data_IF_916528625739
#
_entry.id   IF_916528625739
#
_cell.length_a   1.000
_cell.length_b   1.000
_cell.length_c   1.000
_cell.angle_alpha   90.00
_cell.angle_beta   90.00
_cell.angle_gamma   90.00
#
_symmetry.space_group_name_H-M   'P 1'
#
loop_
_entity.id
_entity.type
_entity.pdbx_description
1 polymer ?
#
# COMPACT_ATOMS: atom_id res chain seq x y z
N UNK A 1 -4.97 4.09 -10.30
CA UNK A 1 -5.42 2.94 -11.11
C UNK A 1 -6.27 2.25 -10.29
N UNK A 2 -7.31 1.44 -10.97
CA UNK A 2 -7.91 0.88 -10.00
C UNK A 2 -7.66 -0.73 -9.98
N UNK A 3 -8.20 -1.43 -9.07
CA UNK A 3 -7.73 -3.00 -8.59
C UNK A 3 -7.72 -3.95 -9.45
N UNK A 4 -8.50 -3.52 -10.58
CA UNK A 4 -9.11 -4.65 -11.88
C UNK A 4 -8.05 -4.26 -12.81
N UNK A 5 -7.76 -3.28 -13.26
CA UNK A 5 -6.41 -2.85 -13.85
C UNK A 5 -5.08 -3.58 -13.55
N UNK A 6 -4.80 -2.91 -12.56
CA UNK A 6 -3.61 -3.90 -11.89
C UNK A 6 -3.52 -4.97 -12.32
N UNK A 7 -4.56 -5.65 -11.69
CA UNK A 7 -4.85 -7.21 -11.59
C UNK A 7 -4.48 -7.63 -13.37
N UNK A 8 -5.09 -7.26 -13.98
CA UNK A 8 -4.91 -7.60 -15.52
C UNK A 8 -3.37 -7.08 -16.18
N UNK A 9 -2.55 -5.55 -15.69
CA UNK A 9 -1.25 -5.60 -15.75
C UNK A 9 -0.34 -6.51 -15.11
N UNK A 10 -0.57 -7.34 -14.12
CA UNK A 10 0.16 -8.35 -13.33
C UNK A 10 -0.15 -9.65 -14.46
N UNK A 11 -1.21 -9.97 -14.75
CA UNK A 11 -1.53 -10.99 -15.50
C UNK A 11 -0.94 -11.15 -16.62
N UNK A 12 -0.72 -9.97 -17.52
CA UNK A 12 -0.31 -9.76 -19.07
C UNK A 12 1.66 -9.64 -18.46
N UNK A 13 1.95 -9.95 -17.63
CA UNK A 13 3.14 -9.39 -16.72
C UNK A 13 3.85 -10.86 -16.24
N UNK A 14 3.04 -11.60 -15.44
CA UNK A 14 3.52 -12.99 -14.33
C UNK A 14 3.03 -13.97 -14.94
N UNK A 15 1.74 -13.88 -16.23
CA UNK A 15 0.80 -15.06 -16.36
C UNK A 15 0.03 -14.94 -15.60
N UNK A 16 -0.92 -16.06 -16.49
CA UNK A 16 -1.71 -16.79 -15.16
C UNK A 16 -2.96 -16.04 -15.61
N UNK A 17 -4.71 -15.74 -14.39
CA UNK A 17 -5.39 -15.04 -14.59
C UNK A 17 -5.66 -14.28 -13.36
N UNK A 18 -6.01 -12.34 -14.10
CA UNK A 18 -5.74 -11.27 -12.67
C UNK A 18 -6.58 -11.61 -11.61
N UNK A 19 -7.30 -12.57 -11.11
CA UNK A 19 -7.88 -13.21 -10.18
C UNK A 19 -7.34 -13.25 -9.30
N UNK A 20 -5.83 -14.26 -9.88
CA UNK A 20 -4.74 -14.45 -8.61
C UNK A 20 -4.07 -13.53 -7.76
N UNK A 21 -3.83 -12.32 -8.86
CA UNK A 21 -3.01 -10.86 -8.17
C UNK A 21 -4.22 -9.99 -7.70
N UNK A 22 -5.87 -10.41 -6.93
CA UNK A 22 -6.32 -9.22 -7.18
C UNK A 22 -6.33 -9.79 -5.39
N UNK A 23 -5.99 -10.22 -4.94
CA UNK A 23 -5.89 -10.01 -3.57
C UNK A 23 -4.88 -8.59 -3.08
N UNK A 24 -3.44 -9.22 -3.56
CA UNK A 24 -2.38 -8.02 -3.61
C UNK A 24 -2.97 -7.11 -3.70
N UNK A 25 -3.22 -6.71 -4.50
CA UNK A 25 -3.64 -5.27 -5.32
C UNK A 25 -4.52 -4.33 -4.49
N UNK A 26 -5.78 -5.28 -3.83
CA UNK A 26 -6.70 -4.85 -3.25
C UNK A 26 -6.18 -4.44 -1.56
N UNK A 27 -5.46 -5.40 -1.23
CA UNK A 27 -4.08 -4.80 -0.38
C UNK A 27 -4.12 -3.30 0.11
N UNK A 28 -3.37 -3.23 -1.27
CA UNK A 28 -2.44 -2.33 -1.40
C UNK A 28 -3.10 -1.08 -1.30
N UNK A 29 -4.51 -0.92 -2.13
CA UNK A 29 -5.54 -0.29 -1.91
C UNK A 29 -6.44 0.06 -0.67
N UNK A 30 -6.19 -0.95 0.02
CA UNK A 30 -7.34 -0.73 1.08
C UNK A 30 -7.41 0.50 1.88
N UNK A 31 -6.30 1.18 1.78
CA UNK A 31 -6.15 2.33 2.55
C UNK A 31 -6.94 3.86 2.13
N UNK A 32 -7.63 3.15 1.02
CA UNK A 32 -8.80 4.37 0.36
C UNK A 32 -9.86 4.28 1.08
N UNK A 33 -9.41 3.12 1.69
CA UNK A 33 -11.59 2.90 2.96
C UNK A 33 -11.38 4.32 3.99
N UNK A 34 -10.26 4.64 4.30
CA UNK A 34 -9.94 5.43 5.49
C UNK A 34 -9.62 6.69 4.80
N UNK A 35 -8.89 7.14 4.01
CA UNK A 35 -8.80 8.01 2.93
C UNK A 35 -9.00 7.93 1.48
N UNK A 36 -10.01 8.09 0.82
CA UNK A 36 -10.30 8.43 -0.69
C UNK A 36 -9.55 9.77 -1.15
N UNK A 37 -8.16 9.20 -1.49
CA UNK A 37 -7.23 10.49 -2.09
C UNK A 37 -6.21 9.97 -2.03
N UNK A 38 -5.59 10.72 -3.35
CA UNK A 38 -4.23 10.20 -3.97
C UNK A 38 -3.05 10.12 -2.94
N UNK A 39 -3.25 10.68 -1.57
CA UNK A 39 -2.35 10.97 -0.65
C UNK A 39 -1.98 9.06 0.52
N UNK A 40 -3.52 8.64 0.32
CA UNK A 40 -3.83 7.56 0.53
C UNK A 40 -2.25 6.16 0.47
N UNK A 41 -1.65 6.49 -0.64
CA UNK A 41 -0.28 5.86 -1.06
C UNK A 41 0.72 6.29 -0.35
N UNK A 42 0.58 7.04 0.71
CA UNK A 42 2.03 7.05 1.95
C UNK A 42 1.97 6.04 2.70
N UNK A 43 0.56 5.46 3.11
CA UNK A 43 0.30 4.17 3.98
C UNK A 43 0.92 2.99 3.68
N UNK A 44 0.56 2.34 2.05
CA UNK A 44 0.95 1.69 1.88
C UNK A 44 2.18 0.86 0.19
N UNK A 45 2.19 2.38 -0.11
CA UNK A 45 3.01 2.38 -1.92
C UNK A 45 4.39 2.67 -1.16
N UNK A 46 4.55 1.88 -0.47
CA UNK A 46 6.42 2.04 -0.19
C UNK A 46 7.32 0.22 0.43
N UNK A 47 7.69 0.59 0.59
CA UNK A 47 8.97 -0.99 0.53
C UNK A 47 8.07 -1.20 2.13
N UNK A 48 7.54 -0.88 3.36
CA UNK A 48 6.72 -1.54 4.15
C UNK A 48 5.77 -1.97 3.86
N UNK A 49 4.92 -1.31 2.89
CA UNK A 49 3.84 -2.22 2.21
C UNK A 49 4.14 -3.43 1.73
N UNK A 50 5.24 -3.02 0.38
CA UNK A 50 5.58 -4.72 0.16
C UNK A 50 5.91 -5.51 1.03
N UNK A 51 6.63 -5.18 2.11
CA UNK A 51 6.87 -6.22 2.71
C UNK A 51 5.30 -6.84 4.29
N UNK A 52 4.54 -5.91 4.28
CA UNK A 52 3.19 -5.89 4.62
C UNK A 52 2.39 -6.87 3.76
N UNK A 53 2.56 -7.63 2.51
CA UNK A 53 1.99 -8.07 1.35
C UNK A 53 3.31 -9.33 1.40
N UNK A 54 3.93 -9.82 1.81
CA UNK A 54 4.61 -10.90 2.06
C UNK A 54 3.98 -11.26 3.25
N UNK A 55 4.03 -10.79 4.24
CA UNK A 55 3.52 -11.29 5.38
C UNK A 55 2.28 -11.56 5.51
N UNK A 56 1.26 -11.01 4.70
CA UNK A 56 -0.08 -11.63 4.68
C UNK A 56 -0.39 -12.47 3.61
N UNK A 57 0.23 -12.95 2.63
CA UNK A 57 -0.05 -13.31 1.21
C UNK A 57 1.26 -14.45 1.10
N UNK A 58 2.13 -14.44 1.85
CA UNK A 58 3.33 -15.61 1.81
C UNK A 58 4.18 -15.15 0.77
N UNK A 59 5.49 -15.83 0.48
CA UNK A 59 6.49 -15.03 -0.33
C UNK A 59 6.20 -15.05 -2.01
N UNK A 60 5.66 -16.27 -2.05
CA UNK A 60 5.26 -16.51 -3.53
C UNK A 60 3.91 -16.83 -3.44
N UNK A 61 3.09 -16.27 -5.08
CA UNK A 61 1.98 -17.27 -5.73
C UNK A 61 2.34 -18.35 -6.23
N UNK A 62 1.62 -19.21 -6.32
CA UNK A 62 2.01 -20.75 -7.32
C UNK A 62 0.87 -20.66 -8.63
N UNK A 63 1.06 -20.41 -9.80
CA UNK A 63 0.36 -20.51 -10.78
C UNK A 63 -0.61 -21.98 -11.19
N UNK A 64 -1.19 -21.92 -12.10
CA UNK A 64 -2.22 -23.33 -11.80
C UNK A 64 -0.80 -23.87 -12.74
N UNK A 65 -0.04 -23.69 -13.41
CA UNK A 65 1.29 -23.87 -14.51
C UNK A 65 2.23 -24.52 -13.74
N UNK A 66 2.24 -24.51 -12.64
CA UNK A 66 3.29 -24.51 -11.31
C UNK A 66 4.56 -23.29 -11.20
N UNK A 67 4.33 -22.12 -12.08
CA UNK A 67 5.37 -21.47 -11.97
C UNK A 67 5.06 -20.77 -10.31
N UNK A 68 6.01 -20.35 -9.74
CA UNK A 68 6.45 -19.10 -8.49
C UNK A 68 6.57 -17.64 -8.93
N UNK A 69 5.34 -16.81 -8.76
CA UNK A 69 5.29 -15.74 -8.93
C UNK A 69 5.77 -15.07 -7.52
N UNK A 70 6.57 -13.88 -6.94
CA UNK A 70 7.00 -13.69 -5.70
C UNK A 70 6.21 -12.28 -5.35
N UNK A 71 5.09 -12.29 -4.27
CA UNK A 71 4.81 -11.90 -3.73
C UNK A 71 4.89 -10.38 -4.28
N UNK A 72 6.66 -9.88 -3.54
CA UNK A 72 7.09 -8.73 -3.71
C UNK A 72 7.42 -8.18 -4.80
N UNK A 73 7.50 -8.66 -5.80
CA UNK A 73 7.68 -8.56 -7.23
C UNK A 73 5.76 -7.94 -7.39
N UNK A 74 5.14 -8.61 -7.22
CA UNK A 74 3.75 -7.88 -7.39
C UNK A 74 3.40 -6.52 -7.11
N UNK A 75 3.50 -6.74 -5.60
CA UNK A 75 3.60 -5.48 -5.24
C UNK A 75 4.48 -4.00 -5.31
N UNK A 76 5.39 -4.50 -5.62
CA UNK A 76 6.38 -3.63 -6.94
C UNK A 76 6.12 -3.16 -7.89
N UNK A 77 5.22 -3.74 -8.30
CA UNK A 77 4.50 -3.40 -9.85
C UNK A 77 3.91 -2.49 -9.38
N UNK A 78 2.49 -2.94 -8.74
CA UNK A 78 1.53 -2.08 -8.15
C UNK A 78 2.07 -0.74 -7.82
N UNK A 79 3.06 -0.41 -7.29
CA UNK A 79 3.24 0.69 -6.67
C UNK A 79 3.84 1.48 -7.85
N UNK A 80 4.88 1.03 -8.86
CA UNK A 80 5.69 1.57 -10.49
C UNK A 80 4.51 2.19 -10.74
N UNK A 81 3.42 0.58 -10.85
CA UNK A 81 2.39 1.97 -11.97
C UNK A 81 1.68 3.12 -11.27
N UNK A 82 1.44 3.46 -9.90
CA UNK A 82 0.61 4.14 -9.69
C UNK A 82 1.72 5.14 -9.22
N UNK A 83 3.22 5.32 -9.08
CA UNK A 83 4.00 6.26 -8.79
C UNK A 83 5.42 6.04 -9.71
N UNK A 84 5.18 6.77 -11.13
CA UNK A 84 5.71 7.08 -12.27
C UNK A 84 6.95 5.97 -12.52
N UNK A 85 6.95 4.55 -11.95
CA UNK A 85 7.87 3.94 -12.26
C UNK A 85 8.76 3.62 -10.69
N UNK A 86 8.47 4.61 -9.69
CA UNK A 86 9.45 4.43 -8.52
C UNK A 86 9.09 3.48 -7.48
N UNK A 87 9.19 2.80 -6.72
CA UNK A 87 9.09 2.50 -5.70
C UNK A 87 9.79 2.86 -4.14
N UNK A 88 8.93 3.61 -3.57
CA UNK A 88 9.57 4.61 -2.48
C UNK A 88 9.79 4.29 -0.93
N UNK A 89 10.78 4.83 -0.30
CA UNK A 89 10.73 4.16 0.80
C UNK A 89 9.43 4.54 1.97
N UNK A 90 9.76 4.78 3.24
CA UNK A 90 8.67 5.69 4.18
C UNK A 90 9.44 6.92 4.29
N UNK A 91 10.78 7.02 4.13
CA UNK A 91 11.49 7.84 4.14
C UNK A 91 11.65 9.20 2.75
N UNK A 92 11.59 8.66 1.83
CA UNK A 92 10.81 9.25 0.17
C UNK A 92 9.46 10.33 0.56
N UNK A 93 8.72 9.37 1.29
CA UNK A 93 7.45 10.05 1.65
C UNK A 93 7.57 10.77 2.58
N UNK A 94 8.37 10.72 3.85
CA UNK A 94 7.83 11.65 4.63
C UNK A 94 9.13 12.87 5.32
N UNK A 95 10.32 12.10 4.35
CA UNK A 95 11.73 13.02 5.19
C UNK A 95 11.60 14.50 4.62
N UNK A 96 10.81 14.80 3.94
CA UNK A 96 10.89 16.69 3.37
C UNK A 96 9.28 17.04 3.98
N UNK A 97 8.88 16.44 4.80
CA UNK A 97 7.19 16.94 5.30
C UNK A 97 7.14 17.17 6.81
N UNK A 98 7.96 18.54 7.04
CA UNK A 98 7.98 19.41 8.52
C UNK A 98 6.89 19.13 9.29
N UNK A 99 5.30 19.65 8.41
CA UNK A 99 4.46 19.74 8.76
C UNK A 99 3.63 18.39 9.67
N UNK A 100 4.22 17.18 8.89
CA UNK A 100 3.45 15.84 9.95
C UNK A 100 4.02 15.85 10.76
N UNK A 101 5.71 15.62 11.16
CA UNK A 101 6.38 15.84 12.07
C UNK A 101 5.74 16.48 13.21
N UNK A 102 5.16 17.44 13.27
CA UNK A 102 4.94 18.41 14.34
C UNK A 102 3.10 17.68 15.12
N UNK A 103 3.20 16.71 14.39
CA UNK A 103 1.87 16.49 14.80
C UNK A 103 2.12 15.65 15.68
N UNK A 104 1.17 15.46 17.06
CA UNK A 104 1.84 14.91 18.43
C UNK A 104 0.62 13.80 18.03
N UNK A 105 1.18 12.43 18.22
CA UNK A 105 0.75 11.25 18.27
C UNK A 105 0.61 10.54 19.68
N UNK A 106 -0.59 9.91 20.68
CA UNK A 106 -0.71 9.44 21.48
C UNK A 106 -0.26 8.36 21.20
N UNK A 107 0.77 7.87 22.12
CA UNK A 107 2.05 6.56 21.87
C UNK A 107 1.66 5.81 23.60
N UNK A 108 0.26 4.99 23.40
CA UNK A 108 0.07 4.12 24.76
C UNK A 108 0.67 2.74 24.64
N UNK A 109 0.96 2.68 25.83
CA UNK A 109 1.72 0.80 25.99
C UNK A 109 0.77 0.10 25.64
N UNK A 110 1.75 -0.55 25.03
CA UNK A 110 1.09 -1.97 24.40
C UNK A 110 2.11 -3.18 25.26
N UNK A 111 0.48 -4.06 25.57
CA UNK A 111 1.71 -5.28 26.79
C UNK A 111 2.24 -6.08 25.93
N UNK A 112 1.18 -6.14 24.65
CA UNK A 112 1.44 -7.58 24.03
C UNK A 112 3.07 -7.03 22.78
N UNK A 113 4.52 -7.78 23.02
CA UNK A 113 5.26 -7.51 22.35
C UNK A 113 5.36 -7.66 20.84
N UNK A 114 5.03 -8.29 20.22
CA UNK A 114 4.51 -8.76 19.31
C UNK A 114 3.47 -7.53 18.83
N UNK A 115 2.77 -6.71 18.79
CA UNK A 115 1.78 -6.10 18.52
C UNK A 115 2.75 -4.62 18.58
N UNK A 116 3.98 -4.13 19.48
CA UNK A 116 4.14 -3.46 19.78
C UNK A 116 5.26 -2.96 19.09
N UNK A 117 6.52 -4.07 18.97
CA UNK A 117 7.34 -4.13 17.81
C UNK A 117 6.71 -3.78 16.46
N UNK A 118 5.42 -4.64 15.83
CA UNK A 118 4.99 -4.11 14.86
C UNK A 118 4.27 -2.50 14.19
N UNK A 119 3.87 -2.15 15.74
CA UNK A 119 3.70 -0.27 15.57
C UNK A 119 4.90 0.11 15.92
N UNK A 120 5.79 0.30 15.55
CA UNK A 120 6.92 0.71 15.66
C UNK A 120 7.95 0.36 14.76
N UNK A 121 7.77 -0.49 13.74
CA UNK A 121 8.32 -0.74 12.87
C UNK A 121 8.52 0.26 11.56
N UNK A 122 7.14 1.46 11.47
CA UNK A 122 7.66 2.12 10.50
C UNK A 122 8.58 3.32 10.83
N UNK A 123 8.97 3.60 12.44
CA UNK A 123 9.82 4.52 12.70
C UNK A 123 11.54 3.81 12.74
N UNK A 124 10.87 2.47 12.95
CA UNK A 124 12.34 1.75 13.07
C UNK A 124 13.08 1.47 11.87
N UNK A 125 12.14 1.36 10.83
CA UNK A 125 13.01 1.45 9.36
C UNK A 125 13.30 2.73 8.90
N UNK A 126 12.53 3.82 9.41
CA UNK A 126 12.73 5.52 8.97
C UNK A 126 13.33 6.25 9.73
N UNK A 127 13.23 6.54 10.85
CA UNK A 127 14.06 6.81 11.62
C UNK A 127 12.81 8.22 11.61
N UNK A 128 11.68 8.30 11.35
CA UNK A 128 10.37 9.54 11.03
C UNK A 128 9.61 9.03 12.04
N UNK A 129 9.07 10.30 12.93
CA UNK A 129 8.42 9.68 13.91
C UNK A 129 7.14 10.41 13.17
N UNK A 130 7.13 11.10 11.94
CA UNK A 130 5.56 11.16 11.81
C UNK A 130 4.99 9.49 10.82
N UNK A 131 6.03 8.29 10.87
CA UNK A 131 5.98 7.58 10.00
C UNK A 131 4.97 6.43 11.16
N UNK A 132 4.64 6.99 12.34
CA UNK A 132 3.83 5.96 13.07
C UNK A 132 2.52 6.59 12.99
N UNK A 133 2.29 7.65 11.63
CA UNK A 133 0.63 7.80 11.43
C UNK A 133 -0.12 6.43 11.04
N UNK A 134 1.11 5.82 10.06
CA UNK A 134 1.00 3.93 9.63
C UNK A 134 0.29 3.11 10.75
N UNK A 135 0.79 3.18 12.14
CA UNK A 135 0.76 2.19 12.72
C UNK A 135 -0.39 2.56 13.94
N UNK A 136 -0.02 3.74 14.37
CA UNK A 136 -0.87 4.42 15.51
C UNK A 136 -2.23 5.30 15.28
N UNK A 137 -2.93 4.88 14.47
CA UNK A 137 -3.91 5.38 13.62
C UNK A 137 -4.89 4.37 13.33
N UNK A 138 -6.30 4.77 13.05
CA UNK A 138 -7.31 3.97 12.31
C UNK A 138 -6.78 3.01 11.42
N UNK A 139 -5.93 3.21 10.39
CA UNK A 139 -5.53 2.59 8.96
C UNK A 139 -4.75 1.30 10.08
N UNK A 140 -3.80 1.33 11.52
CA UNK A 140 -2.93 0.85 11.99
C UNK A 140 -3.74 -0.43 12.57
N UNK A 141 -5.06 0.09 12.83
CA UNK A 141 -6.09 -0.83 13.62
C UNK A 141 -6.33 -1.40 12.82
N UNK A 142 -6.40 -1.06 11.71
CA UNK A 142 -7.09 -2.22 10.24
C UNK A 142 -6.00 -3.12 10.13
N UNK A 143 -4.74 -2.62 10.00
CA UNK A 143 -3.11 -3.64 9.70
C UNK A 143 -3.32 -4.72 10.64
N UNK A 144 -4.03 -4.53 11.96
CA UNK A 144 -3.60 -5.21 12.95
C UNK A 144 -4.79 -6.14 12.95
N UNK A 145 -5.57 -5.67 12.20
CA UNK A 145 -6.65 -6.77 12.43
C UNK A 145 -6.46 -7.91 10.65
N UNK A 146 -5.84 -7.47 9.80
CA UNK A 146 -5.51 -8.11 9.01
C UNK A 146 -4.55 -9.34 9.35
N UNK A 147 -3.27 -8.77 9.90
CA UNK A 147 -2.15 -9.42 10.62
C UNK A 147 -2.48 -10.54 11.70
N UNK A 148 -2.97 -10.07 12.67
CA UNK A 148 -2.83 -10.41 13.93
C UNK A 148 -3.90 -10.87 14.09
N UNK A 149 -5.33 -10.04 13.63
CA UNK A 149 -6.66 -10.91 13.96
C UNK A 149 -7.49 -9.91 14.96
N UNK A 150 -8.52 -9.73 15.03
CA UNK A 150 -9.86 -9.28 15.73
C UNK A 150 -9.32 -8.60 16.86
N UNK A 151 -9.29 -9.51 17.92
CA UNK A 151 -8.86 -9.69 19.43
C UNK A 151 -7.99 -8.57 19.40
N UNK A 152 -6.90 -8.55 18.93
CA UNK A 152 -5.41 -7.65 19.52
C UNK A 152 -5.91 -6.39 18.23
N UNK A 153 -6.37 -6.21 17.58
CA UNK A 153 -7.01 -5.09 16.92
C UNK A 153 -8.00 -4.44 18.19
N UNK A 154 -8.87 -4.57 18.84
CA UNK A 154 -10.11 -4.48 19.33
C UNK A 154 -9.24 -4.05 21.03
N UNK A 155 -8.01 -4.48 21.10
CA UNK A 155 -7.18 -4.40 22.44
C UNK A 155 -6.73 -3.18 22.55
N UNK A 156 -5.72 -2.90 21.12
CA UNK A 156 -5.08 -1.97 20.86
C UNK A 156 -6.15 -0.53 20.61
N UNK A 157 -7.25 -0.68 19.56
CA UNK A 157 -8.37 0.60 19.42
C UNK A 157 -9.04 0.72 20.52
N UNK A 158 -8.58 0.03 21.81
CA UNK A 158 -9.54 1.07 22.88
C UNK A 158 -8.49 1.70 24.00
N UNK A 159 -7.32 1.65 23.14
CA UNK A 159 -6.24 2.79 23.18
C UNK A 159 -5.68 3.83 22.81
N UNK A 160 -6.12 4.11 21.47
CA UNK A 160 -5.48 4.82 20.45
C UNK A 160 -7.05 5.61 20.54
N UNK A 161 -6.87 6.75 20.05
CA UNK A 161 -8.27 8.03 20.15
C UNK A 161 -8.50 8.26 18.89
N UNK A 162 -9.90 8.26 18.55
CA UNK A 162 -10.38 8.15 17.56
C UNK A 162 -10.38 9.30 16.45
N UNK A 163 -9.65 10.62 17.17
CA UNK A 163 -8.95 12.27 15.84
C UNK A 163 -7.61 11.42 16.32
N UNK A 164 -7.07 10.32 16.18
CA UNK A 164 -6.00 9.90 15.77
C UNK A 164 -6.21 8.93 14.34
N UNK A 165 -6.75 9.84 13.21
CA UNK A 165 -7.14 8.45 11.95
C UNK A 165 -6.14 9.56 11.02
N UNK A 166 -5.93 8.23 9.44
CA UNK A 166 -5.19 8.62 8.94
C UNK A 166 -5.63 10.19 7.89
N UNK A 167 -7.11 10.15 7.80
CA UNK A 167 -7.77 11.48 6.86
C UNK A 167 -6.95 12.98 7.46
N UNK A 168 -7.19 12.94 9.36
CA UNK A 168 -6.85 14.11 9.89
C UNK A 168 -5.11 14.40 9.62
N UNK A 169 -4.42 13.18 9.51
CA UNK A 169 -2.97 13.29 9.32
C UNK A 169 -2.60 13.84 7.86
N UNK A 170 -3.20 12.75 6.85
CA UNK A 170 -2.31 13.07 5.60
C UNK A 170 -3.46 14.53 4.47
N UNK A 171 -4.03 15.28 5.55
CA UNK A 171 -4.88 16.81 4.75
C UNK A 171 -3.81 17.51 5.04
N UNK A 172 -2.83 17.27 5.79
CA UNK A 172 -1.21 18.09 6.27
C UNK A 172 -0.45 17.95 5.20
N UNK A 173 -0.58 16.75 4.67
CA UNK A 173 0.81 16.18 3.56
C UNK A 173 1.11 17.37 2.81
N UNK A 174 1.71 17.60 2.15
CA UNK A 174 2.50 18.30 1.33
C UNK A 174 3.27 17.20 -0.10
N UNK A 175 2.74 17.55 -1.31
CA UNK A 175 3.52 16.96 -2.29
C UNK A 175 4.94 17.53 -2.66
N UNK A 176 6.19 16.98 -2.72
CA UNK A 176 7.63 17.60 -3.01
C UNK A 176 7.99 17.47 -4.13
N UNK A 177 7.36 16.03 -5.10
CA UNK A 177 7.88 15.36 -5.74
C UNK A 177 6.83 15.06 -7.17
N UNK A 178 6.88 14.97 -8.83
CA UNK A 178 6.29 14.54 -9.63
C UNK A 178 5.65 13.28 -9.19
N UNK A 179 6.62 12.56 -9.12
CA UNK A 179 6.26 10.95 -9.03
C UNK A 179 4.74 10.27 -7.83
N UNK A 180 4.54 11.04 -7.05
CA UNK A 180 3.86 11.02 -6.00
C UNK A 180 2.74 11.44 -6.18
N UNK A 181 2.52 12.11 -7.08
CA UNK A 181 1.02 11.97 -7.66
C UNK A 181 0.46 11.98 -9.49
N UNK A 182 1.98 11.03 -10.16
CA UNK A 182 1.18 10.90 -11.27
C UNK A 182 1.39 9.47 -11.65
N UNK A 183 0.45 8.74 -11.91
CA UNK A 183 0.90 7.27 -12.42
C UNK A 183 1.21 7.16 -13.76
N UNK A 184 2.08 5.99 -13.78
CA UNK A 184 2.89 5.41 -14.98
C UNK A 184 1.97 5.32 -16.22
N UNK A 185 1.74 6.32 -17.11
CA UNK A 185 0.83 6.12 -18.46
C UNK A 185 1.30 5.37 -19.25
N UNK A 186 2.26 4.91 -19.64
CA UNK A 186 2.85 3.92 -20.44
C UNK A 186 1.91 2.59 -20.37
N UNK A 187 2.06 1.64 -19.41
CA UNK A 187 1.29 0.84 -18.84
C UNK A 187 -0.04 0.60 -19.11
N UNK A 188 -0.68 1.78 -18.96
CA UNK A 188 -2.39 2.01 -19.50
C UNK A 188 -2.26 1.66 -21.17
N UNK A 189 -1.47 2.29 -21.71
CA UNK A 189 -1.40 2.72 -23.22
C UNK A 189 -1.75 0.56 -23.57
N UNK A 190 -0.71 0.14 -22.88
CA UNK A 190 -0.31 -1.38 -23.27
C UNK A 190 -1.41 -1.91 -23.31
N UNK A 191 -2.20 -1.89 -22.71
CA UNK A 191 -4.54 -2.54 -22.37
C UNK A 191 -5.29 -2.37 -23.50
N UNK A 192 -5.01 -0.54 -23.79
CA UNK A 192 -6.10 -0.40 -24.90
C UNK A 192 -5.70 -0.54 -26.28
N UNK A 193 -4.05 -0.59 -26.37
CA UNK A 193 -4.00 -1.53 -27.50
C UNK A 193 -4.13 -2.61 -28.01
N UNK A 194 -4.52 -4.01 -27.02
CA UNK A 194 -4.71 -4.79 -27.10
C UNK A 194 -6.49 -5.21 -27.15
N UNK A 195 -7.46 -4.21 -27.10
CA UNK A 195 -8.51 -4.30 -26.77
C UNK A 195 -9.05 -3.71 -28.35
N UNK A 196 -8.30 -3.29 -28.66
CA UNK A 196 -8.20 -3.07 -30.32
C UNK A 196 -8.88 -3.84 -31.04
N UNK A 197 -10.18 -4.76 -31.77
CA UNK A 197 -10.01 -5.71 -32.50
C UNK A 197 -9.15 -4.94 -33.95
N UNK A 198 -8.15 -6.00 -34.82
CA UNK A 198 -7.79 -5.33 -35.73
C UNK A 198 -9.06 -5.42 -36.70
N UNK A 199 -9.06 -4.21 -37.10
CA UNK A 199 -10.23 -3.75 -38.20
C UNK A 199 -9.78 -4.62 -39.43
N UNK A 200 -10.76 -5.66 -39.70
CA UNK A 200 -10.96 -6.30 -40.92
C UNK A 200 -10.97 -4.99 -41.69
N UNK A 201 -9.74 -4.67 -42.56
CA UNK A 201 -10.06 -3.97 -43.69
C UNK A 201 -10.70 -4.49 -44.69
N UNK A 202 -12.23 -4.40 -44.95
CA UNK A 202 -13.16 -4.42 -45.67
C UNK A 202 -12.36 -3.98 -47.46
N UNK A 203 -12.35 -4.21 -47.98
CA UNK A 203 -11.70 -4.16 -49.83
C UNK A 203 -12.48 -3.04 -50.36
#
# INVERSE_FOLDING_TARGET
MNIWIHSQLSAKKFGGQPEVYYHVHKFLDASKLFYFHIKHRILLHNTFGIELCTRLFGDCIELENGQKILVRDIAAEHIKEDLSGKIPTIFDWLGKNAELEKQQLLLPKIDDEEISLFMEQPFLQSGLTASRIITYSDFGIYLIQELFGPEKAAMVRAKIPPEQNVANYLRHYKFTQKWQFSPDMSQLNLLQSDERPAGKKVE
#
